data_IF_061487123414
#
_entry.id   IF_061487123414
#
_cell.length_a   1.000
_cell.length_b   1.000
_cell.length_c   1.000
_cell.angle_alpha   90.00
_cell.angle_beta   90.00
_cell.angle_gamma   90.00
#
_symmetry.space_group_name_H-M   'P 1'
#
loop_
_entity.id
_entity.type
_entity.pdbx_description
1 polymer ?
#
# COMPACT_ATOMS: atom_id res chain seq x y z
N UNK A 1 19.85 -69.71 38.75
CA UNK A 1 20.05 -68.51 37.25
C UNK A 1 18.85 -67.27 37.90
N UNK A 2 19.13 -66.10 37.63
CA UNK A 2 19.18 -64.90 37.61
C UNK A 2 19.40 -63.70 36.57
N UNK A 3 18.26 -63.83 36.02
CA UNK A 3 18.22 -62.92 35.04
C UNK A 3 18.00 -61.62 35.07
N UNK A 4 19.07 -61.15 34.95
CA UNK A 4 19.24 -59.23 35.15
C UNK A 4 18.80 -58.54 33.95
N UNK A 5 17.41 -58.13 33.72
CA UNK A 5 17.45 -57.07 33.21
C UNK A 5 17.89 -55.59 33.02
N UNK A 6 18.71 -55.43 32.05
CA UNK A 6 19.11 -53.98 32.03
C UNK A 6 18.79 -53.27 31.19
N UNK A 7 17.89 -52.19 31.77
CA UNK A 7 16.82 -51.20 30.87
C UNK A 7 17.48 -50.19 30.74
N UNK A 8 18.29 -50.09 28.97
CA UNK A 8 18.80 -48.49 28.69
C UNK A 8 18.09 -47.85 28.12
N UNK A 9 17.69 -46.73 29.25
CA UNK A 9 17.03 -45.26 29.00
C UNK A 9 17.47 -44.58 28.25
N UNK A 10 17.31 -44.86 26.69
CA UNK A 10 17.48 -43.92 25.77
C UNK A 10 16.90 -42.69 25.94
N UNK A 11 17.85 -41.19 26.42
CA UNK A 11 17.61 -40.18 26.03
C UNK A 11 17.25 -39.29 25.10
N UNK A 12 16.02 -39.47 24.03
CA UNK A 12 15.85 -38.78 22.96
C UNK A 12 15.84 -37.64 23.31
N UNK A 13 17.14 -36.59 22.87
CA UNK A 13 17.14 -35.29 23.32
C UNK A 13 16.59 -34.40 21.74
N UNK A 14 15.26 -33.88 21.64
CA UNK A 14 14.74 -33.43 21.23
C UNK A 14 15.25 -31.69 21.07
N UNK A 15 16.38 -31.98 19.93
CA UNK A 15 16.93 -30.58 19.74
C UNK A 15 15.76 -29.84 18.48
N UNK A 16 15.41 -28.80 19.24
CA UNK A 16 14.43 -27.88 18.37
C UNK A 16 15.52 -26.27 17.90
N UNK A 17 15.12 -26.65 16.52
CA UNK A 17 15.98 -25.10 16.02
C UNK A 17 15.26 -23.97 16.59
N UNK A 18 16.47 -23.60 16.95
CA UNK A 18 16.38 -22.04 17.81
C UNK A 18 16.24 -21.04 16.47
N UNK A 19 14.77 -20.32 15.94
CA UNK A 19 14.62 -19.96 15.34
C UNK A 19 15.43 -18.58 15.57
N UNK A 20 16.61 -18.60 15.26
CA UNK A 20 17.47 -17.01 15.76
C UNK A 20 16.90 -15.95 14.90
N UNK A 21 16.54 -14.97 15.59
CA UNK A 21 15.94 -13.83 15.12
C UNK A 21 17.14 -12.88 14.78
N UNK A 22 17.23 -12.57 13.39
CA UNK A 22 18.48 -12.25 12.32
C UNK A 22 18.17 -10.63 12.80
N UNK A 23 18.58 -10.23 14.04
CA UNK A 23 18.91 -8.99 14.75
C UNK A 23 20.43 -8.57 14.12
N UNK A 24 20.26 -7.15 13.18
CA UNK A 24 21.80 -6.40 13.09
C UNK A 24 21.99 -5.31 12.53
N UNK A 25 23.18 -4.59 12.96
CA UNK A 25 23.43 -3.71 13.15
C UNK A 25 23.06 -2.63 11.41
N UNK A 26 22.41 -2.22 11.21
CA UNK A 26 21.74 -1.09 9.90
C UNK A 26 23.04 -0.31 10.12
N UNK A 27 23.87 -0.55 9.08
CA UNK A 27 25.03 0.29 8.18
C UNK A 27 25.03 1.35 7.31
N UNK A 28 24.19 0.88 6.86
CA UNK A 28 23.55 1.82 5.65
C UNK A 28 21.39 1.52 5.47
N UNK A 29 21.18 2.32 4.61
CA UNK A 29 19.91 2.07 4.65
C UNK A 29 19.84 2.54 3.07
N UNK A 30 18.55 1.84 1.87
CA UNK A 30 18.82 1.48 0.24
C UNK A 30 17.21 1.66 0.68
N UNK A 31 16.70 2.46 -0.50
CA UNK A 31 15.54 2.58 -1.16
C UNK A 31 15.12 2.39 -2.41
N UNK A 32 14.49 0.96 -2.01
CA UNK A 32 14.04 0.98 -4.12
C UNK A 32 12.74 1.18 -4.40
N UNK A 33 11.79 0.75 -5.78
CA UNK A 33 10.91 0.89 -5.89
C UNK A 33 10.11 2.57 -6.18
N UNK A 34 10.75 3.22 -5.15
CA UNK A 34 10.10 4.82 -5.85
C UNK A 34 10.15 5.05 -6.94
N UNK A 35 9.14 6.52 -7.69
CA UNK A 35 8.85 6.35 -8.50
C UNK A 35 8.57 8.34 -9.13
N UNK A 36 7.64 8.45 -7.80
CA UNK A 36 7.21 9.51 -7.42
C UNK A 36 8.00 10.30 -6.38
N UNK A 37 7.51 9.64 -5.20
CA UNK A 37 8.01 9.61 -3.58
C UNK A 37 9.31 10.10 -3.79
N UNK A 38 10.47 11.15 -3.11
CA UNK A 38 11.47 11.14 -2.78
C UNK A 38 11.96 10.63 -1.97
N UNK A 39 13.28 10.33 -1.89
CA UNK A 39 13.81 8.96 -0.68
C UNK A 39 14.05 10.12 0.44
N UNK A 40 13.72 10.83 0.38
CA UNK A 40 13.73 11.58 2.26
C UNK A 40 12.39 11.89 2.44
N UNK A 41 11.24 11.66 2.05
CA UNK A 41 10.11 11.60 2.35
C UNK A 41 10.19 9.95 3.01
N UNK A 42 10.53 8.76 2.48
CA UNK A 42 10.70 8.16 3.10
C UNK A 42 11.19 7.74 4.11
N UNK A 43 12.45 8.16 3.90
CA UNK A 43 13.60 8.43 5.28
C UNK A 43 13.01 9.41 6.93
N UNK A 44 12.01 10.03 6.50
CA UNK A 44 11.25 10.81 7.08
C UNK A 44 10.56 10.04 8.12
N UNK A 45 9.44 9.05 7.60
CA UNK A 45 8.51 7.73 8.44
C UNK A 45 8.62 6.94 8.56
N UNK A 46 10.74 6.40 8.10
CA UNK A 46 11.43 5.30 8.97
C UNK A 46 11.59 5.47 10.10
N UNK A 47 11.30 4.64 11.05
CA UNK A 47 11.54 4.65 12.72
C UNK A 47 13.08 4.35 12.89
N UNK A 48 13.75 3.70 11.87
CA UNK A 48 15.08 3.17 11.44
C UNK A 48 16.35 3.88 11.49
N UNK A 49 17.16 4.31 11.68
CA UNK A 49 18.26 5.11 11.65
C UNK A 49 19.57 4.03 11.24
N UNK A 50 20.64 4.76 10.46
CA UNK A 50 21.97 4.23 10.30
C UNK A 50 22.60 4.17 11.90
N UNK A 51 23.30 3.09 12.12
CA UNK A 51 23.70 2.28 13.50
C UNK A 51 22.64 1.70 14.01
N UNK A 52 21.51 1.79 14.30
CA UNK A 52 20.33 1.08 14.77
C UNK A 52 20.54 -0.20 14.79
N UNK A 53 20.14 -1.21 15.83
CA UNK A 53 19.80 -2.61 15.76
C UNK A 53 18.32 -3.05 15.02
N UNK A 54 18.58 -3.40 14.08
CA UNK A 54 17.38 -3.98 13.42
C UNK A 54 16.87 -4.97 14.13
N UNK A 55 15.59 -5.21 14.75
CA UNK A 55 15.21 -6.93 15.22
C UNK A 55 13.43 -6.89 14.47
N UNK A 56 12.74 -7.90 14.68
CA UNK A 56 11.50 -8.15 14.20
C UNK A 56 10.22 -6.95 14.24
N UNK A 57 10.19 -6.64 15.74
CA UNK A 57 9.37 -5.55 16.30
C UNK A 57 9.84 -4.64 15.23
N UNK A 58 10.54 -4.29 15.95
CA UNK A 58 11.42 -2.87 15.02
C UNK A 58 11.23 -2.91 13.13
N UNK A 59 11.36 -3.98 12.70
CA UNK A 59 11.17 -4.24 11.37
C UNK A 59 9.64 -3.60 11.13
N UNK A 60 9.00 -4.39 11.84
CA UNK A 60 7.85 -4.52 11.99
C UNK A 60 6.83 -3.11 12.31
N UNK A 61 7.35 -2.79 12.74
CA UNK A 61 6.97 -0.73 13.19
C UNK A 61 7.43 0.02 11.61
N UNK A 62 8.47 -0.44 11.20
CA UNK A 62 8.86 0.54 10.15
C UNK A 62 7.82 0.20 8.74
N UNK A 63 7.72 -0.81 8.77
CA UNK A 63 6.62 -1.39 8.02
C UNK A 63 5.39 -0.84 7.88
N UNK A 64 4.94 -1.17 9.05
CA UNK A 64 3.58 -0.16 9.68
C UNK A 64 3.63 1.37 9.48
N UNK A 65 4.38 1.63 9.77
CA UNK A 65 4.72 3.07 9.63
C UNK A 65 4.81 3.44 8.22
N UNK A 66 5.20 2.94 7.16
CA UNK A 66 5.16 3.45 5.96
C UNK A 66 4.02 3.14 5.22
N UNK A 67 3.22 1.98 5.68
CA UNK A 67 1.79 1.47 4.84
C UNK A 67 1.06 3.22 5.62
N UNK A 68 0.94 3.74 7.15
CA UNK A 68 -0.05 4.21 7.57
C UNK A 68 0.21 5.65 6.69
N UNK A 69 1.20 5.81 6.09
CA UNK A 69 1.36 7.24 4.97
C UNK A 69 0.46 6.92 4.32
N UNK A 70 -0.13 6.00 3.48
CA UNK A 70 -1.03 5.53 2.55
C UNK A 70 -0.09 5.69 0.74
N UNK A 71 1.32 6.02 0.85
CA UNK A 71 1.48 6.00 -0.27
C UNK A 71 2.14 5.10 -1.14
N UNK A 72 2.12 3.95 -0.39
CA UNK A 72 2.83 2.65 -0.61
C UNK A 72 1.73 1.48 -0.81
N UNK A 73 1.61 0.61 -1.83
CA UNK A 73 0.44 -0.73 -1.90
C UNK A 73 1.32 -1.60 -0.88
N UNK A 74 2.52 -1.84 -1.75
CA UNK A 74 3.23 -3.16 -1.23
C UNK A 74 4.74 -2.27 -0.03
N UNK A 75 5.43 -3.10 1.14
CA UNK A 75 6.44 -2.59 1.57
C UNK A 75 7.02 -3.69 2.04
N UNK A 76 8.16 -3.92 1.86
CA UNK A 76 9.17 -5.41 2.28
C UNK A 76 10.71 -5.00 2.18
N UNK A 77 10.57 -5.01 3.54
CA UNK A 77 12.23 -5.04 4.31
C UNK A 77 13.24 -6.42 3.75
N UNK A 78 14.57 -5.88 3.46
CA UNK A 78 14.87 -7.23 3.02
C UNK A 78 16.83 -6.56 4.26
N UNK A 79 17.89 -7.55 4.52
CA UNK A 79 18.98 -7.10 4.68
C UNK A 79 20.01 -7.60 3.94
N UNK A 80 21.09 -7.29 3.39
CA UNK A 80 22.21 -7.60 2.83
C UNK A 80 23.13 -6.74 3.19
N UNK A 81 24.11 -7.83 3.80
CA UNK A 81 25.60 -7.50 4.16
C UNK A 81 25.96 -6.01 5.52
N UNK A 82 24.31 -6.10 6.16
CA UNK A 82 24.37 -5.06 7.00
C UNK A 82 23.54 -3.57 6.45
N UNK A 83 22.91 -3.91 5.13
CA UNK A 83 22.39 -2.92 4.58
C UNK A 83 20.79 -3.15 4.89
N UNK A 84 20.17 -2.03 5.02
CA UNK A 84 18.16 -2.16 4.78
C UNK A 84 18.29 -2.03 4.00
N UNK A 85 17.64 -2.78 2.98
CA UNK A 85 17.03 -2.32 1.81
C UNK A 85 15.63 -2.60 1.87
N UNK A 86 14.66 -0.75 1.71
CA UNK A 86 13.38 -0.56 2.09
C UNK A 86 12.97 -0.74 0.62
N UNK A 87 11.84 -1.64 0.20
CA UNK A 87 11.53 -2.21 -0.79
C UNK A 87 10.31 -1.63 -1.22
N UNK A 88 9.69 -0.69 -2.13
CA UNK A 88 8.31 -0.15 -2.01
C UNK A 88 7.92 -0.10 -3.10
N UNK A 89 5.88 -0.33 -3.36
CA UNK A 89 5.21 0.23 -4.58
C UNK A 89 4.32 0.75 -4.36
N UNK A 90 4.65 1.96 -4.88
CA UNK A 90 4.07 3.12 -4.99
C UNK A 90 2.48 3.40 -5.63
N UNK A 91 1.73 3.68 -4.73
CA UNK A 91 0.30 3.72 -5.29
C UNK A 91 0.42 4.70 -6.12
N UNK A 92 -0.20 4.69 -7.49
CA UNK A 92 -0.55 6.02 -8.24
C UNK A 92 -1.06 7.13 -8.17
N UNK A 93 -0.96 8.28 -8.41
CA UNK A 93 -1.40 9.55 -8.40
C UNK A 93 -2.46 9.83 -9.36
N UNK A 94 -3.56 10.04 -8.70
CA UNK A 94 -4.06 10.97 -10.14
C UNK A 94 -3.72 12.20 -10.85
N UNK A 95 -3.97 12.09 -12.39
CA UNK A 95 -3.05 12.82 -12.99
C UNK A 95 -3.90 13.74 -13.49
N UNK A 96 -5.03 13.39 -13.85
CA UNK A 96 -6.38 14.09 -14.63
C UNK A 96 -7.51 12.87 -14.06
N UNK A 97 -8.94 13.71 -14.54
CA UNK A 97 -10.10 13.28 -14.09
C UNK A 97 -10.78 14.25 -15.34
N UNK A 98 -11.18 13.25 -16.22
CA UNK A 98 -12.19 13.41 -17.17
C UNK A 98 -13.66 13.12 -16.91
N UNK A 99 -14.75 13.81 -17.39
CA UNK A 99 -16.60 13.23 -17.18
C UNK A 99 -17.29 13.63 -18.87
N UNK A 100 -17.64 12.62 -19.20
CA UNK A 100 -17.97 12.35 -20.11
C UNK A 100 -19.45 12.48 -20.23
N UNK A 101 -20.68 13.00 -21.17
CA UNK A 101 -22.12 12.61 -21.19
C UNK A 101 -22.89 13.18 -19.76
N UNK A 102 -22.23 14.20 -19.02
CA UNK A 102 -22.82 14.72 -18.26
C UNK A 102 -24.29 15.90 -18.44
N UNK A 103 -25.27 15.27 -18.84
CA UNK A 103 -25.95 17.03 -19.46
C UNK A 103 -26.59 16.75 -18.30
N UNK A 104 -27.25 16.51 -17.04
CA UNK A 104 -27.75 16.93 -16.42
C UNK A 104 -27.68 18.10 -15.37
N UNK A 105 -26.10 17.85 -14.83
CA UNK A 105 -25.37 18.57 -14.27
C UNK A 105 -24.14 19.40 -14.75
N UNK A 106 -23.71 20.60 -14.38
CA UNK A 106 -22.34 21.02 -15.01
C UNK A 106 -21.42 20.18 -14.60
N UNK A 107 -20.33 20.31 -15.03
CA UNK A 107 -18.84 19.07 -15.42
C UNK A 107 -18.54 20.14 -13.52
N UNK A 108 -18.52 21.48 -13.65
CA UNK A 108 -17.66 21.89 -12.54
C UNK A 108 -17.97 21.22 -11.03
N UNK A 109 -19.32 21.02 -10.79
CA UNK A 109 -20.17 20.70 -9.52
C UNK A 109 -19.88 19.33 -9.75
N UNK A 110 -19.88 18.66 -10.53
CA UNK A 110 -19.33 17.00 -10.53
C UNK A 110 -17.70 16.98 -9.81
N UNK A 111 -17.33 17.73 -10.49
CA UNK A 111 -15.82 17.52 -10.41
C UNK A 111 -15.46 17.89 -8.79
N UNK A 112 -16.19 18.99 -8.07
CA UNK A 112 -16.37 19.52 -6.83
C UNK A 112 -16.52 18.37 -5.92
N UNK A 113 -17.81 17.72 -6.51
CA UNK A 113 -18.61 16.67 -5.76
C UNK A 113 -17.46 15.18 -5.52
N UNK A 114 -16.58 14.95 -6.79
CA UNK A 114 -15.47 13.86 -6.45
C UNK A 114 -14.62 14.33 -5.74
N UNK A 115 -14.27 15.47 -5.13
CA UNK A 115 -13.03 16.16 -5.12
C UNK A 115 -13.55 16.12 -3.35
N UNK A 116 -14.88 16.04 -3.22
CA UNK A 116 -15.42 16.08 -1.64
C UNK A 116 -15.21 14.73 -1.36
N UNK A 117 -15.42 13.19 -2.38
CA UNK A 117 -15.14 12.10 -2.13
C UNK A 117 -14.28 11.59 -2.17
N UNK A 118 -13.05 12.47 -2.66
CA UNK A 118 -11.56 12.49 -2.33
C UNK A 118 -10.65 12.07 -3.22
N UNK A 119 -11.57 12.00 -4.39
CA UNK A 119 -11.20 12.04 -5.98
C UNK A 119 -10.93 13.17 -6.36
N UNK A 120 -9.27 14.15 -6.61
CA UNK A 120 -8.87 15.20 -7.09
C UNK A 120 -7.56 14.60 -7.90
N UNK A 121 -7.29 15.45 -8.91
CA UNK A 121 -6.23 15.57 -9.55
C UNK A 121 -5.03 15.96 -8.25
N UNK A 122 -3.72 14.67 -8.47
CA UNK A 122 -2.54 15.12 -7.55
C UNK A 122 -2.69 14.18 -6.01
N UNK A 123 -4.16 13.77 -5.81
CA UNK A 123 -4.30 12.78 -5.14
C UNK A 123 -4.06 11.55 -5.23
N UNK A 124 -3.42 10.18 -4.01
CA UNK A 124 -3.17 9.20 -4.44
C UNK A 124 -4.34 8.48 -4.65
N UNK A 125 -4.03 7.90 -5.83
CA UNK A 125 -5.32 6.43 -6.62
C UNK A 125 -5.78 5.65 -5.79
N UNK A 126 -6.79 5.49 -5.20
CA UNK A 126 -7.80 4.30 -4.37
C UNK A 126 -8.97 3.61 -5.28
N UNK A 127 -8.45 2.46 -5.56
CA UNK A 127 -10.07 2.17 -6.41
C UNK A 127 -11.15 1.92 -5.38
N UNK A 128 -11.01 1.81 -4.34
CA UNK A 128 -12.20 1.60 -3.00
C UNK A 128 -12.75 3.27 -3.18
N UNK A 129 -12.56 4.37 -3.32
CA UNK A 129 -12.96 5.69 -3.35
C UNK A 129 -13.28 5.83 -4.57
N UNK A 130 -12.45 4.93 -5.91
CA UNK A 130 -13.07 5.59 -7.23
C UNK A 130 -14.68 4.68 -7.41
N UNK A 131 -15.05 3.72 -6.64
CA UNK A 131 -16.11 2.66 -6.32
C UNK A 131 -17.10 3.72 -5.90
N UNK A 132 -17.10 3.98 -4.46
CA UNK A 132 -17.58 4.78 -3.92
C UNK A 132 -18.22 6.24 -4.75
N UNK A 133 -17.51 6.70 -5.17
CA UNK A 133 -17.38 8.03 -5.88
C UNK A 133 -18.30 7.76 -7.30
N UNK A 134 -18.36 6.30 -7.84
CA UNK A 134 -19.39 6.54 -8.91
C UNK A 134 -20.52 6.03 -8.41
N UNK A 135 -20.54 5.50 -6.79
CA UNK A 135 -22.10 5.05 -6.81
C UNK A 135 -22.84 6.36 -6.13
N UNK A 136 -21.77 7.11 -5.87
CA UNK A 136 -22.28 8.75 -5.44
C UNK A 136 -22.48 9.38 -6.44
N UNK A 137 -22.13 9.24 -7.56
CA UNK A 137 -22.31 9.87 -8.66
C UNK A 137 -23.67 9.27 -9.07
N UNK A 138 -23.85 8.04 -9.16
CA UNK A 138 -25.28 7.35 -9.45
C UNK A 138 -26.51 7.16 -8.47
N UNK A 139 -26.17 7.66 -7.04
CA UNK A 139 -27.58 8.52 -6.39
C UNK A 139 -27.66 9.43 -6.99
N UNK A 140 -27.08 10.53 -7.55
CA UNK A 140 -27.44 12.21 -7.65
C UNK A 140 -27.94 11.79 -8.96
N UNK A 141 -27.79 11.03 -9.84
CA UNK A 141 -28.52 11.03 -11.10
C UNK A 141 -29.91 10.57 -10.96
N UNK A 142 -29.85 9.11 -9.34
CA UNK A 142 -31.36 8.48 -9.46
C UNK A 142 -32.14 9.87 -8.49
N UNK A 143 -31.23 10.50 -7.79
CA UNK A 143 -32.49 11.35 -6.82
C UNK A 143 -32.79 12.80 -8.11
N UNK A 144 -32.60 12.72 -9.34
CA UNK A 144 -33.05 13.43 -10.10
C UNK A 144 -34.03 12.70 -11.11
N UNK A 145 -34.50 11.91 -11.01
CA UNK A 145 -35.29 11.22 -11.63
C UNK A 145 -35.03 9.96 -12.86
N UNK A 146 -33.67 10.10 -12.52
CA UNK A 146 -32.28 9.60 -13.91
C UNK A 146 -32.21 8.33 -13.51
N UNK A 147 -33.40 7.29 -13.99
CA UNK A 147 -33.13 6.16 -13.31
C UNK A 147 -32.22 4.63 -14.07
N UNK A 148 -32.24 5.19 -15.18
CA UNK A 148 -31.95 4.76 -16.05
C UNK A 148 -30.17 5.03 -15.97
N UNK A 149 -29.78 5.61 -15.48
CA UNK A 149 -27.91 6.28 -15.63
C UNK A 149 -27.25 4.65 -15.40
N UNK A 150 -26.10 5.05 -16.71
CA UNK A 150 -25.26 3.85 -16.27
C UNK A 150 -23.79 4.81 -16.50
N UNK A 151 -23.00 4.58 -15.30
CA UNK A 151 -21.71 5.31 -15.13
C UNK A 151 -20.61 4.23 -14.94
N UNK A 152 -19.96 4.06 -16.23
CA UNK A 152 -19.10 3.24 -16.72
C UNK A 152 -17.53 4.37 -16.53
N UNK A 153 -16.57 3.63 -15.28
CA UNK A 153 -15.38 4.11 -14.75
C UNK A 153 -14.47 3.61 -15.44
N UNK A 154 -13.26 4.58 -16.16
CA UNK A 154 -12.16 3.62 -17.15
C UNK A 154 -10.82 4.37 -15.94
N UNK A 155 -9.77 3.52 -15.95
CA UNK A 155 -8.50 3.94 -15.27
C UNK A 155 -7.56 3.82 -16.74
N UNK A 156 -7.06 4.84 -16.73
CA UNK A 156 -6.09 4.97 -17.82
C UNK A 156 -4.24 5.04 -17.19
N UNK A 157 -3.52 3.79 -17.02
CA UNK A 157 -2.03 3.95 -16.28
C UNK A 157 -1.24 5.25 -17.47
N UNK A 158 -0.68 6.00 -16.50
CA UNK A 158 0.41 6.98 -17.46
C UNK A 158 1.71 6.91 -16.52
N UNK A 159 2.58 7.80 -17.46
CA UNK A 159 3.80 7.75 -16.83
C UNK A 159 3.76 8.22 -15.58
N UNK A 160 5.33 8.14 -14.89
CA UNK A 160 5.23 8.64 -12.98
C UNK A 160 4.26 8.07 -12.47
N UNK A 161 4.21 7.03 -12.47
CA UNK A 161 3.05 6.16 -11.45
C UNK A 161 2.02 6.91 -11.31
N UNK A 162 1.36 7.49 -12.25
CA UNK A 162 0.11 8.19 -12.23
C UNK A 162 -0.90 7.22 -12.90
N UNK A 163 -1.78 7.89 -13.28
CA UNK A 163 -3.79 7.42 -13.89
C UNK A 163 -4.48 8.59 -14.09
N UNK A 164 -4.79 8.53 -15.17
CA UNK A 164 -6.04 9.46 -15.83
C UNK A 164 -7.24 8.65 -15.11
N UNK A 165 -8.30 9.37 -15.00
CA UNK A 165 -9.61 8.40 -14.59
C UNK A 165 -10.89 9.57 -15.45
N UNK A 166 -11.86 8.60 -16.62
CA UNK A 166 -12.58 9.37 -17.00
C UNK A 166 -13.97 8.06 -16.55
N UNK A 167 -15.00 8.79 -16.22
CA UNK A 167 -16.85 8.87 -16.15
C UNK A 167 -17.31 8.60 -17.36
N UNK A 168 -17.55 8.17 -17.95
CA UNK A 168 -18.47 8.24 -18.63
C UNK A 168 -19.78 7.83 -18.29
N UNK A 169 -20.59 8.89 -18.55
CA UNK A 169 -22.39 9.01 -17.99
C UNK A 169 -23.08 8.82 -19.11
N UNK A 170 -23.90 7.42 -19.15
CA UNK A 170 -24.99 7.57 -20.29
C UNK A 170 -26.67 7.49 -19.45
#
# INVERSE_FOLDING_TARGET
>A
MKFRHLVALVSFICTFPSWASDTFVVKDIRIEGIQRTEAGTVFSYLPVKVGDTLDEAKATEAIKALYATGFFKDVKLKSEDGILIVQVDERPAIAQISINGAKEFEKDKLLEGLKQAGISESRIFSRSLLERAEQELKRQYISRGKYAVTITTTTTPLERNRVGINFDIN
#
